data_IF_731733959247
#
_entry.id   IF_731733959247
#
_cell.length_a   1.000
_cell.length_b   1.000
_cell.length_c   1.000
_cell.angle_alpha   90.00
_cell.angle_beta   90.00
_cell.angle_gamma   90.00
#
_symmetry.space_group_name_H-M   'P 1'
#
loop_
_entity.id
_entity.type
_entity.pdbx_description
1 polymer ?
#
# COMPACT_ATOMS: atom_id res chain seq x y z
N UNK A 1 -2.71 -10.71 19.31
CA UNK A 1 -3.44 -9.33 19.55
C UNK A 1 -5.00 -9.37 19.50
N UNK A 2 -6.22 -8.48 20.52
CA UNK A 2 -7.29 -8.87 20.30
C UNK A 2 -7.91 -9.12 19.32
N UNK A 3 -9.05 -9.77 19.01
CA UNK A 3 -10.43 -10.11 18.09
C UNK A 3 -10.77 -8.39 17.40
N UNK A 4 -11.24 -7.78 18.40
CA UNK A 4 -11.57 -6.83 17.96
C UNK A 4 -11.14 -5.79 17.04
N UNK A 5 -9.43 -5.90 17.92
CA UNK A 5 -8.42 -4.84 17.43
C UNK A 5 -7.88 -5.46 15.98
N UNK A 6 -8.02 -6.37 15.77
CA UNK A 6 -7.49 -7.27 14.69
C UNK A 6 -8.51 -7.26 13.98
N UNK A 7 -9.86 -6.81 13.72
CA UNK A 7 -10.86 -6.86 12.79
C UNK A 7 -10.89 -5.08 12.63
N UNK A 8 -10.99 -4.44 13.58
CA UNK A 8 -10.76 -2.60 12.98
C UNK A 8 -9.20 -2.66 12.31
N UNK A 9 -8.43 -2.85 12.36
CA UNK A 9 -7.04 -2.65 11.95
C UNK A 9 -7.19 -3.14 10.46
N UNK A 10 -8.09 -4.88 10.72
CA UNK A 10 -8.51 -5.40 9.04
C UNK A 10 -9.10 -4.42 8.33
N UNK A 11 -10.02 -4.24 8.76
CA UNK A 11 -10.86 -3.26 7.72
C UNK A 11 -10.79 -1.86 7.47
N UNK A 12 -10.25 -1.43 8.47
CA UNK A 12 -9.29 0.11 7.95
C UNK A 12 -7.88 0.22 6.86
N UNK A 13 -7.35 -1.10 7.14
CA UNK A 13 -6.07 -0.72 6.20
C UNK A 13 -6.71 -1.48 4.75
N UNK A 14 -8.00 -2.71 4.87
CA UNK A 14 -8.54 -2.55 3.55
C UNK A 14 -9.27 -2.04 2.60
N UNK A 15 -10.08 -0.93 3.63
CA UNK A 15 -10.70 0.41 3.18
C UNK A 15 -9.97 1.26 2.46
N UNK A 16 -8.72 1.39 3.16
CA UNK A 16 -7.63 2.27 2.88
C UNK A 16 -7.07 1.60 1.17
N UNK A 17 -6.75 0.73 1.56
CA UNK A 17 -6.05 0.03 0.44
C UNK A 17 -7.13 -0.15 -0.85
N UNK A 18 -8.32 0.11 -0.82
CA UNK A 18 -9.56 -0.22 -1.71
C UNK A 18 -9.63 0.73 -2.21
N UNK A 19 -9.77 2.22 -1.28
CA UNK A 19 -10.21 3.47 -1.84
C UNK A 19 -8.95 4.20 -2.24
N UNK A 20 -7.86 3.85 -1.87
CA UNK A 20 -6.60 4.86 -2.38
C UNK A 20 -6.72 4.08 -3.97
N UNK A 21 -6.70 2.61 -3.72
CA UNK A 21 -5.96 1.78 -5.11
C UNK A 21 -7.51 2.21 -6.22
N UNK A 22 -8.35 2.28 -5.96
CA UNK A 22 -9.29 2.96 -7.10
C UNK A 22 -9.04 3.86 -7.40
N UNK A 23 -8.64 5.22 -6.63
CA UNK A 23 -8.71 6.25 -6.82
C UNK A 23 -7.06 6.66 -7.99
N UNK A 24 -6.49 5.70 -7.65
CA UNK A 24 -5.15 5.91 -8.39
C UNK A 24 -5.46 4.97 -9.71
N UNK A 25 -6.31 4.00 -9.78
CA UNK A 25 -6.38 3.76 -11.00
C UNK A 25 -7.41 4.42 -12.03
N UNK A 26 -8.60 4.90 -11.56
CA UNK A 26 -9.13 6.04 -11.68
C UNK A 26 -8.37 7.28 -12.50
N UNK A 27 -7.43 7.60 -11.82
CA UNK A 27 -6.63 8.67 -12.30
C UNK A 27 -5.73 8.65 -13.55
N UNK A 28 -4.86 6.96 -13.54
CA UNK A 28 -4.21 6.35 -14.46
C UNK A 28 -4.75 6.16 -15.65
N UNK A 29 -6.02 5.71 -15.75
CA UNK A 29 -7.03 5.39 -16.85
C UNK A 29 -8.01 6.10 -17.52
N UNK A 30 -8.71 6.78 -16.57
CA UNK A 30 -9.73 7.66 -16.87
C UNK A 30 -9.71 9.29 -16.80
N UNK A 31 -8.94 9.46 -15.94
CA UNK A 31 -9.02 10.91 -15.49
C UNK A 31 -7.47 11.78 -15.69
N UNK A 32 -7.09 12.65 -15.01
CA UNK A 32 -5.76 13.06 -15.55
C UNK A 32 -4.64 12.39 -14.67
N UNK A 33 -3.70 11.85 -15.08
CA UNK A 33 -2.91 11.09 -14.23
C UNK A 33 -1.78 12.16 -13.27
N UNK A 34 -1.58 13.10 -14.08
CA UNK A 34 -0.38 14.25 -13.44
C UNK A 34 -0.77 14.85 -12.11
N UNK A 35 -1.98 14.64 -11.74
CA UNK A 35 -2.69 15.09 -10.36
C UNK A 35 -1.87 13.98 -9.23
N UNK A 36 -1.12 12.52 -9.36
CA UNK A 36 -0.53 12.17 -8.31
C UNK A 36 1.15 12.73 -8.52
N UNK A 37 1.37 13.29 -9.29
CA UNK A 37 2.62 13.88 -9.24
C UNK A 37 2.49 15.35 -8.72
N UNK A 38 1.12 15.95 -8.13
CA UNK A 38 1.20 17.05 -7.17
C UNK A 38 1.05 16.81 -5.59
N UNK A 39 1.69 18.19 -4.56
CA UNK A 39 1.58 18.01 -3.22
C UNK A 39 2.71 17.49 -2.59
N UNK A 40 3.60 17.26 -3.44
CA UNK A 40 5.09 17.39 -3.37
C UNK A 40 5.82 18.59 -2.88
N UNK A 41 6.30 18.98 -1.84
CA UNK A 41 7.04 20.03 -1.58
C UNK A 41 8.50 19.64 -2.06
N UNK A 42 8.72 18.15 -2.14
CA UNK A 42 10.34 17.89 -3.16
C UNK A 42 10.08 17.94 -4.74
N UNK A 43 10.82 18.22 -5.11
CA UNK A 43 11.08 18.93 -6.68
C UNK A 43 11.59 17.25 -7.39
N UNK A 44 12.43 16.68 -6.55
CA UNK A 44 12.85 15.24 -7.26
C UNK A 44 11.59 14.05 -6.82
N UNK A 45 10.97 14.44 -5.76
CA UNK A 45 9.76 13.69 -5.97
C UNK A 45 8.39 13.90 -7.07
N UNK A 46 8.49 14.94 -7.13
CA UNK A 46 7.90 15.32 -8.22
C UNK A 46 8.15 14.89 -9.76
N UNK A 47 9.51 15.24 -10.02
CA UNK A 47 10.37 14.74 -11.50
C UNK A 47 10.40 12.98 -11.20
N UNK A 48 10.15 12.21 -10.27
CA UNK A 48 10.28 10.65 -10.47
C UNK A 48 9.01 10.23 -10.85
N UNK A 49 7.68 10.75 -10.08
CA UNK A 49 6.59 10.55 -10.19
C UNK A 49 5.93 10.55 -11.75
N UNK A 50 6.50 12.04 -12.26
CA UNK A 50 5.99 12.38 -13.50
C UNK A 50 7.33 11.37 -14.90
N UNK A 51 8.43 10.85 -14.24
CA UNK A 51 9.03 9.76 -14.93
C UNK A 51 8.10 8.70 -14.82
N UNK A 52 7.89 7.80 -14.06
CA UNK A 52 7.06 7.08 -13.71
C UNK A 52 5.41 7.11 -14.71
N UNK A 53 5.21 7.88 -15.08
CA UNK A 53 3.84 8.69 -15.58
C UNK A 53 3.92 8.30 -17.25
N UNK A 54 5.01 8.72 -17.53
CA UNK A 54 5.49 8.98 -18.95
C UNK A 54 5.89 7.43 -19.54
N UNK A 55 6.30 6.62 -18.62
CA UNK A 55 7.16 5.33 -19.04
C UNK A 55 5.96 4.35 -18.34
N UNK A 56 4.65 4.62 -18.27
CA UNK A 56 3.67 4.03 -17.38
C UNK A 56 4.25 2.58 -16.64
N UNK A 57 5.54 2.97 -16.66
CA UNK A 57 6.23 1.89 -15.56
C UNK A 57 5.26 1.83 -14.32
N UNK A 58 5.32 0.67 -13.73
CA UNK A 58 5.02 0.32 -12.35
C UNK A 58 3.43 1.10 -11.50
N UNK A 59 3.08 2.33 -12.10
CA UNK A 59 2.06 2.99 -11.24
C UNK A 59 0.63 2.06 -11.65
N UNK A 60 0.15 1.21 -12.67
CA UNK A 60 -0.78 0.32 -13.31
C UNK A 60 -0.85 -0.94 -11.98
N UNK A 61 0.66 -1.55 -12.03
CA UNK A 61 0.79 -2.61 -11.31
C UNK A 61 0.71 -2.60 -9.84
N UNK A 62 1.28 -1.25 -8.94
CA UNK A 62 1.13 -1.02 -7.88
C UNK A 62 -0.56 -0.66 -7.46
N UNK A 63 -1.20 -0.10 -8.23
CA UNK A 63 -2.07 0.46 -7.83
C UNK A 63 -3.43 -0.76 -8.07
N UNK A 64 -3.17 -2.02 -8.93
CA UNK A 64 -4.14 -3.25 -9.11
C UNK A 64 -3.79 -4.35 -7.92
N UNK A 65 -2.26 -4.36 -7.33
CA UNK A 65 -2.16 -5.14 -6.63
C UNK A 65 -2.44 -4.85 -4.89
N UNK A 66 -2.60 -3.78 -4.71
CA UNK A 66 -3.59 -2.95 -3.57
C UNK A 66 -4.98 -3.27 -3.88
N UNK A 67 -5.84 -2.95 -4.95
CA UNK A 67 -7.20 -3.60 -5.23
C UNK A 67 -7.24 -5.05 -4.52
N UNK A 68 -6.26 -5.98 -5.33
CA UNK A 68 -6.25 -7.51 -4.94
C UNK A 68 -5.82 -7.53 -3.27
N UNK A 69 -4.95 -6.76 -2.94
CA UNK A 69 -4.72 -7.43 -1.62
C UNK A 69 -6.03 -6.42 -0.63
N UNK A 70 -6.49 -5.74 -1.00
CA UNK A 70 -7.87 -4.97 -0.23
C UNK A 70 -9.08 -6.27 -0.32
N UNK A 71 -9.11 -7.01 -1.44
CA UNK A 71 -10.26 -7.67 -1.65
C UNK A 71 -9.82 -9.34 -0.78
N UNK A 72 -8.61 -9.39 -1.03
CA UNK A 72 -7.93 -10.61 -0.14
C UNK A 72 -8.01 -10.51 1.58
N UNK A 73 -8.25 -9.23 1.79
CA UNK A 73 -8.28 -9.06 3.17
C UNK A 73 -9.73 -8.95 3.86
N UNK A 74 -10.28 -8.72 2.93
CA UNK A 74 -12.04 -8.81 3.50
C UNK A 74 -12.02 -10.49 3.26
N UNK A 75 -11.90 -10.65 2.11
CA UNK A 75 -12.36 -12.75 1.91
C UNK A 75 -12.30 -13.15 2.76
N UNK A 76 -12.90 -14.01 3.29
CA UNK A 76 -12.89 -15.01 4.17
C UNK A 76 -11.97 -16.23 4.41
N UNK A 77 -11.02 -16.25 5.46
CA UNK A 77 -9.95 -17.34 5.44
C UNK A 77 -8.64 -17.18 4.43
N UNK A 78 -8.66 -15.86 4.02
CA UNK A 78 -7.52 -15.07 2.90
C UNK A 78 -6.85 -14.08 3.42
N UNK A 79 -7.50 -13.80 4.68
CA UNK A 79 -6.53 -12.41 5.02
C UNK A 79 -5.10 -12.66 4.96
N UNK A 80 -4.48 -13.63 5.28
CA UNK A 80 -3.54 -14.03 5.64
C UNK A 80 -2.28 -13.37 4.54
N UNK A 81 -2.88 -13.91 2.97
CA UNK A 81 -2.38 -13.60 1.67
C UNK A 81 -2.46 -12.28 1.30
N UNK A 82 -4.26 -11.44 1.45
CA UNK A 82 -3.75 -10.25 1.39
C UNK A 82 -3.07 -9.11 2.03
N UNK A 83 -2.61 -9.66 3.49
CA UNK A 83 -1.38 -9.01 4.14
C UNK A 83 -0.23 -8.63 3.44
N UNK A 84 0.42 -10.21 3.15
CA UNK A 84 0.95 -10.65 2.89
C UNK A 84 1.77 -9.64 1.31
N UNK A 85 0.75 -9.76 0.31
CA UNK A 85 0.57 -9.02 -0.85
C UNK A 85 0.30 -7.49 -0.67
N UNK A 86 0.06 -6.98 0.32
CA UNK A 86 -0.07 -5.34 0.55
C UNK A 86 1.53 -5.21 1.29
N UNK A 87 2.20 -6.08 1.69
CA UNK A 87 3.53 -5.87 2.06
C UNK A 87 4.53 -5.11 1.72
N UNK A 88 4.54 -5.40 0.49
CA UNK A 88 5.97 -5.07 -0.59
C UNK A 88 5.66 -3.52 -0.65
N UNK A 89 4.25 -3.21 -0.92
CA UNK A 89 3.93 -1.75 -1.42
C UNK A 89 3.84 -0.71 0.06
N UNK A 90 3.13 -1.33 1.49
CA UNK A 90 3.85 -1.08 2.40
C UNK A 90 5.28 -0.29 2.79
N UNK A 91 5.81 -1.46 2.68
CA UNK A 91 7.14 -1.31 2.72
C UNK A 91 8.03 -0.21 1.83
N UNK A 92 7.81 -0.25 0.58
CA UNK A 92 8.27 1.09 -0.87
C UNK A 92 7.41 2.10 -0.08
N UNK A 93 6.38 2.16 0.04
CA UNK A 93 5.64 3.71 0.48
C UNK A 93 6.95 3.89 2.12
N UNK A 94 6.93 3.22 2.98
CA UNK A 94 7.99 4.15 3.89
C UNK A 94 9.09 4.36 3.22
N UNK A 95 9.64 3.52 2.94
CA UNK A 95 11.34 4.05 1.71
C UNK A 95 10.82 5.16 1.14
N UNK A 96 10.09 5.38 0.35
CA UNK A 96 9.38 5.88 -0.22
C UNK A 96 9.37 7.96 0.71
N UNK A 97 8.75 7.22 1.69
CA UNK A 97 8.75 8.71 2.71
C UNK A 97 9.74 9.04 3.29
N UNK A 98 10.99 7.78 3.84
CA UNK A 98 12.23 7.94 4.14
C UNK A 98 13.64 8.91 3.53
N UNK A 99 13.34 8.36 2.15
CA UNK A 99 14.22 8.78 0.94
C UNK A 99 13.92 9.99 -0.31
N UNK A 100 12.68 10.06 -0.28
CA UNK A 100 12.15 10.88 -1.43
C UNK A 100 10.93 11.93 -0.72
N UNK A 101 10.38 11.95 0.04
CA UNK A 101 9.38 12.57 0.45
C UNK A 101 9.03 12.72 2.22
N UNK A 102 9.95 13.35 2.64
CA UNK A 102 10.30 13.00 3.93
C UNK A 102 8.81 13.81 4.47
N UNK A 103 8.99 15.07 4.26
CA UNK A 103 7.40 16.17 4.18
C UNK A 103 5.92 14.92 4.21
N UNK A 104 5.92 13.78 3.80
CA UNK A 104 4.99 12.90 3.97
C UNK A 104 5.43 11.52 4.71
N UNK A 105 6.30 11.43 5.58
CA UNK A 105 7.16 10.23 6.14
C UNK A 105 5.75 9.89 7.40
N UNK A 106 5.10 10.99 8.15
CA UNK A 106 4.04 10.26 9.09
C UNK A 106 2.81 9.59 8.37
N UNK A 107 2.39 9.95 7.37
CA UNK A 107 1.31 8.87 6.79
C UNK A 107 1.79 7.89 6.00
N UNK A 108 3.09 7.85 5.77
CA UNK A 108 3.52 6.57 4.89
C UNK A 108 3.83 5.72 6.38
N UNK A 109 4.58 6.04 7.60
CA UNK A 109 4.73 5.10 8.53
C UNK A 109 4.17 4.63 8.58
N UNK A 110 2.77 5.41 9.14
CA UNK A 110 1.56 4.80 9.84
C UNK A 110 1.23 3.74 9.14
N UNK A 111 0.66 3.83 7.29
CA UNK A 111 0.85 2.54 6.29
C UNK A 111 1.43 1.48 6.52
N UNK A 112 2.56 1.71 6.67
CA UNK A 112 3.25 0.93 7.10
C UNK A 112 3.09 -0.11 8.09
N UNK A 113 3.13 0.56 9.55
CA UNK A 113 2.66 0.15 10.54
C UNK A 113 1.61 -0.17 10.59
N UNK A 114 0.23 -0.09 9.82
CA UNK A 114 -0.72 -1.01 9.75
C UNK A 114 -0.66 -2.22 9.19
N UNK A 115 0.15 -2.24 8.24
CA UNK A 115 0.44 -3.86 7.57
C UNK A 115 1.33 -4.36 8.31
N UNK A 116 2.22 -3.76 8.68
CA UNK A 116 3.36 -4.56 10.11
C UNK A 116 2.38 -5.19 11.04
N UNK A 117 1.66 -4.74 11.95
CA UNK A 117 0.87 -4.99 13.11
C UNK A 117 -0.30 -6.23 12.52
N UNK A 118 -0.61 -5.99 11.39
CA UNK A 118 -1.17 -7.11 10.70
C UNK A 118 -0.48 -8.47 10.23
N UNK A 119 0.57 -7.66 9.83
CA UNK A 119 1.55 -9.14 9.46
C UNK A 119 2.32 -9.62 10.91
N UNK A 120 2.42 -8.96 11.81
CA UNK A 120 2.53 -9.94 13.01
C UNK A 120 1.74 -10.65 13.75
N UNK A 121 0.32 -10.40 13.48
CA UNK A 121 -1.15 -10.67 13.67
C UNK A 121 -1.46 -12.18 13.43
N UNK A 122 -0.73 -12.26 11.78
CA UNK A 122 -0.96 -13.30 11.02
C UNK A 122 0.92 -14.36 10.91
N UNK A 123 1.51 -14.12 12.20
CA UNK A 123 3.02 -14.53 11.81
C UNK A 123 3.00 -15.64 12.05
N UNK A 124 2.05 -16.37 12.18
CA UNK A 124 2.27 -18.31 12.88
C UNK A 124 1.83 -18.83 11.44
N UNK A 125 1.28 -17.87 10.22
CA UNK A 125 0.77 -18.83 9.78
C UNK A 125 1.93 -18.30 7.99
N UNK A 126 2.94 -17.21 8.54
CA UNK A 126 4.31 -17.20 7.78
C UNK A 126 5.43 -18.23 8.12
N UNK A 127 5.32 -18.59 9.58
CA UNK A 127 6.66 -18.82 9.77
C UNK A 127 6.94 -19.93 8.78
N UNK A 128 5.86 -21.11 8.00
CA UNK A 128 6.41 -22.09 7.34
C UNK A 128 7.13 -21.88 6.08
N UNK A 129 7.08 -20.17 5.88
CA UNK A 129 8.18 -19.96 4.28
C UNK A 129 9.25 -19.60 4.49
N UNK A 130 9.57 -19.52 5.80
CA UNK A 130 10.94 -19.22 5.99
C UNK A 130 11.63 -20.27 6.87
N UNK A 131 11.05 -21.89 6.75
CA UNK A 131 11.40 -22.88 7.24
C UNK A 131 12.00 -23.29 5.91
N UNK A 132 13.72 -23.52 5.53
CA UNK A 132 14.42 -24.14 4.82
C UNK A 132 14.61 -25.68 4.86
#
# INVERSE_FOLDING_TARGET
>A
MNKQLHAVLKYLYAFFLLASGLKHLYNVFLADPTIMATGYPEPEATAFVMAMLETQFLLPFICAVKLMAAVLLVLPGREQLGTLMAFPYALGMLMWGIFMVPSHLLIMSLIFSLNAALVFANWQHYKGLLKA
#
